data_IF_444922788246
#
_entry.id   IF_444922788246
#
_cell.length_a   1.000
_cell.length_b   1.000
_cell.length_c   1.000
_cell.angle_alpha   90.00
_cell.angle_beta   90.00
_cell.angle_gamma   90.00
#
_symmetry.space_group_name_H-M   'P 1'
#
loop_
_entity.id
_entity.type
_entity.pdbx_description
1 polymer ?
#
# COMPACT_ATOMS: atom_id res chain seq x y z
N UNK A 1 18.71 6.45 -8.40
CA UNK A 1 17.75 6.51 -8.58
C UNK A 1 17.97 7.14 -10.39
N UNK A 2 16.92 5.87 -11.03
CA UNK A 2 16.89 6.33 -12.53
C UNK A 2 16.49 7.78 -12.52
N UNK A 3 16.98 8.55 -13.57
CA UNK A 3 16.58 10.60 -13.64
C UNK A 3 14.94 10.41 -13.94
N UNK A 4 14.34 9.86 -14.33
CA UNK A 4 12.85 9.46 -15.00
C UNK A 4 11.56 8.84 -14.14
N UNK A 5 11.73 8.77 -12.98
CA UNK A 5 11.20 8.46 -11.65
C UNK A 5 11.19 9.64 -11.02
N UNK A 6 9.59 9.65 -10.97
CA UNK A 6 9.11 10.98 -10.29
C UNK A 6 9.17 10.65 -8.48
N UNK A 7 8.19 9.44 -8.42
CA UNK A 7 8.95 9.04 -7.06
C UNK A 7 8.04 7.60 -6.88
N UNK A 8 8.31 7.19 -5.95
CA UNK A 8 8.83 5.52 -5.12
C UNK A 8 8.05 5.68 -4.31
N UNK A 9 7.26 4.13 -4.70
CA UNK A 9 5.96 3.37 -3.44
C UNK A 9 6.51 2.10 -3.28
N UNK A 10 6.39 1.98 -1.67
CA UNK A 10 6.40 0.49 -0.96
C UNK A 10 5.58 -0.04 -1.87
N UNK A 11 5.96 -1.49 -1.72
CA UNK A 11 4.58 -2.85 -1.65
C UNK A 11 3.84 -2.67 -0.59
N UNK A 12 2.64 -1.85 -1.00
CA UNK A 12 1.80 -1.82 0.50
C UNK A 12 0.81 -2.82 0.34
N UNK A 13 0.54 -3.56 1.39
CA UNK A 13 -0.77 -3.64 1.80
C UNK A 13 -1.65 -3.13 1.84
N UNK A 14 -2.95 -3.12 1.57
CA UNK A 14 -4.17 -2.74 2.08
C UNK A 14 -3.91 -1.17 1.10
N UNK A 15 -3.65 -1.63 -0.51
CA UNK A 15 -3.94 -0.06 -1.27
C UNK A 15 -4.16 -0.60 -2.63
N UNK A 16 -5.67 0.05 -2.73
CA UNK A 16 -6.32 -0.45 -3.90
C UNK A 16 -6.15 -1.19 -5.07
N UNK A 17 -4.80 -0.22 -5.36
CA UNK A 17 -4.09 -0.68 -6.72
C UNK A 17 -3.39 -2.42 -6.95
N UNK A 18 -2.45 -1.93 -5.60
CA UNK A 18 -1.54 -3.54 -5.65
C UNK A 18 -2.43 -4.46 -5.17
N UNK A 19 -3.34 -4.52 -3.90
CA UNK A 19 -4.28 -5.24 -3.83
C UNK A 19 -4.64 -6.25 -5.01
N UNK A 20 -4.96 -5.72 -6.31
CA UNK A 20 -4.79 -6.35 -7.69
C UNK A 20 -3.53 -7.52 -7.98
N UNK A 21 -3.26 -6.63 -7.66
CA UNK A 21 -1.34 -7.12 -7.93
C UNK A 21 -1.10 -8.66 -6.96
N UNK A 22 -1.22 -8.08 -5.89
CA UNK A 22 -1.21 -9.48 -4.56
C UNK A 22 -2.07 -10.19 -5.24
N UNK A 23 -3.19 -10.17 -5.63
CA UNK A 23 -3.86 -11.16 -6.02
C UNK A 23 -3.64 -11.90 -6.94
N UNK A 24 -3.12 -11.58 -8.51
CA UNK A 24 -2.53 -12.29 -9.26
C UNK A 24 -1.35 -12.95 -8.80
N UNK A 25 -0.93 -12.25 -8.28
CA UNK A 25 0.10 -12.74 -7.67
C UNK A 25 0.36 -14.43 -6.32
N UNK A 26 -1.37 -14.29 -6.45
CA UNK A 26 -1.85 -15.37 -5.52
C UNK A 26 -1.10 -15.15 -4.20
N UNK A 27 -0.79 -13.76 -3.65
CA UNK A 27 -0.06 -13.64 -2.00
C UNK A 27 -1.58 -13.99 -1.10
N UNK A 28 -3.09 -13.39 -1.99
CA UNK A 28 -4.20 -13.37 -0.62
C UNK A 28 -4.87 -14.41 -0.88
N UNK A 29 -4.91 -14.88 0.59
CA UNK A 29 -5.80 -16.01 0.22
C UNK A 29 -7.61 -15.67 0.62
N UNK A 30 -7.51 -16.36 0.37
CA UNK A 30 -9.56 -16.88 -0.01
C UNK A 30 -9.87 -15.59 -0.92
N UNK A 31 -9.62 -15.32 -2.04
CA UNK A 31 -10.12 -14.64 -3.43
C UNK A 31 -11.30 -14.85 -3.43
N UNK A 32 -12.09 -15.90 -3.44
CA UNK A 32 -13.62 -16.29 -3.61
C UNK A 32 -14.51 -16.03 -2.56
N UNK A 33 -13.99 -15.43 -1.12
CA UNK A 33 -14.57 -14.48 -0.46
C UNK A 33 -14.23 -13.07 -0.54
N UNK A 34 -13.78 -12.46 -1.88
CA UNK A 34 -13.73 -11.09 -2.38
C UNK A 34 -14.42 -11.15 -3.55
N UNK A 35 -14.83 -12.02 -4.02
CA UNK A 35 -16.00 -12.09 -5.01
C UNK A 35 -17.79 -12.18 -4.42
N UNK A 36 -17.86 -12.64 -3.08
CA UNK A 36 -18.66 -12.81 -2.80
C UNK A 36 -20.16 -11.61 -2.38
N UNK A 37 -19.38 -10.45 -2.63
CA UNK A 37 -19.91 -9.43 -1.24
C UNK A 37 -20.27 -8.31 -2.90
N UNK A 38 -22.10 -8.93 -3.09
CA UNK A 38 -22.77 -7.89 -3.43
C UNK A 38 -22.97 -7.43 -4.98
N UNK A 39 -22.07 -8.19 -6.06
CA UNK A 39 -21.99 -8.38 -6.94
C UNK A 39 -21.66 -6.92 -7.95
N UNK A 40 -20.99 -6.21 -7.22
CA UNK A 40 -20.18 -5.06 -8.07
C UNK A 40 -18.87 -4.61 -7.44
N UNK A 41 -18.10 -5.38 -7.64
CA UNK A 41 -16.30 -4.92 -8.07
C UNK A 41 -15.45 -6.03 -8.07
N UNK A 42 -15.25 -6.39 -9.09
CA UNK A 42 -14.20 -7.93 -9.26
C UNK A 42 -12.65 -7.00 -7.85
N UNK A 43 -12.10 -6.18 -7.65
CA UNK A 43 -11.06 -6.29 -6.79
C UNK A 43 -11.55 -4.96 -5.77
N UNK A 44 -10.99 -5.33 -5.07
CA UNK A 44 -10.80 -4.80 -3.45
C UNK A 44 -10.75 -2.98 -3.98
N UNK A 45 -12.28 -2.51 -3.31
CA UNK A 45 -11.71 -1.48 -2.89
C UNK A 45 -11.28 -0.58 -1.83
N UNK A 46 -11.07 0.78 -1.94
CA UNK A 46 -10.13 0.99 -1.32
C UNK A 46 -11.22 1.45 0.19
N UNK A 47 -12.64 1.71 -0.45
CA UNK A 47 -13.69 2.07 1.14
C UNK A 47 -13.98 0.52 1.70
N UNK A 48 -13.74 -0.30 1.47
CA UNK A 48 -14.13 -1.60 1.74
C UNK A 48 -13.62 -2.17 3.04
N UNK A 49 -13.87 -2.60 4.39
CA UNK A 49 -13.45 -2.67 5.79
C UNK A 49 -13.21 -4.16 5.46
N UNK A 50 -13.76 -5.05 4.94
CA UNK A 50 -14.06 -6.60 4.38
C UNK A 50 -12.44 -6.91 3.86
N UNK A 51 -12.60 -6.09 2.79
CA UNK A 51 -11.35 -5.81 1.75
C UNK A 51 -9.98 -5.82 2.58
N UNK A 52 -9.59 -4.61 3.46
CA UNK A 52 -9.10 -4.34 4.28
C UNK A 52 -8.55 -5.28 5.15
N UNK A 53 -9.56 -6.46 5.88
CA UNK A 53 -9.46 -7.50 6.38
C UNK A 53 -8.67 -8.50 5.86
N UNK A 54 -9.24 -8.81 4.90
CA UNK A 54 -8.79 -10.05 3.93
C UNK A 54 -7.58 -10.21 3.37
N UNK A 55 -7.17 -8.82 3.21
CA UNK A 55 -5.90 -8.57 2.96
C UNK A 55 -5.31 -8.87 4.19
N UNK A 56 -5.17 -7.67 5.13
CA UNK A 56 -3.89 -8.01 6.86
C UNK A 56 -3.91 -9.31 7.09
N UNK A 57 -5.17 -10.18 7.31
CA UNK A 57 -5.43 -11.75 7.41
C UNK A 57 -4.59 -12.42 6.27
N UNK A 58 -4.38 -12.20 5.45
CA UNK A 58 -3.24 -12.89 4.40
C UNK A 58 -2.45 -12.79 4.51
N UNK A 59 -2.07 -11.54 5.15
CA UNK A 59 -0.38 -11.14 5.10
C UNK A 59 -0.36 -11.87 6.10
N UNK A 60 -0.46 -11.49 7.64
CA UNK A 60 -0.51 -12.21 8.86
C UNK A 60 0.00 -13.84 8.65
N UNK A 61 -1.02 -14.68 8.08
CA UNK A 61 -1.00 -15.69 7.41
C UNK A 61 0.19 -16.43 6.58
N UNK A 62 0.30 -15.28 5.57
CA UNK A 62 1.94 -15.48 5.15
C UNK A 62 3.09 -14.75 5.83
N UNK A 63 2.94 -14.41 6.84
CA UNK A 63 4.10 -14.02 7.18
C UNK A 63 4.20 -15.60 8.71
N UNK A 64 3.31 -15.98 9.12
CA UNK A 64 3.04 -16.91 10.13
C UNK A 64 3.93 -18.43 8.97
N UNK A 65 3.03 -18.64 7.94
CA UNK A 65 3.94 -19.38 7.47
C UNK A 65 5.32 -19.78 6.58
N UNK A 66 5.86 -17.99 6.74
CA UNK A 66 7.26 -17.82 6.48
C UNK A 66 7.28 -18.10 4.99
N UNK A 67 5.94 -17.33 3.93
CA UNK A 67 6.01 -17.38 2.43
C UNK A 67 5.74 -16.03 2.06
N UNK A 68 6.32 -14.84 2.49
CA UNK A 68 6.35 -13.85 2.02
C UNK A 68 6.60 -13.24 0.88
N UNK A 69 7.12 -14.29 0.05
CA UNK A 69 7.74 -14.29 -1.21
C UNK A 69 6.58 -13.85 -2.29
N UNK A 70 5.26 -14.55 -2.04
CA UNK A 70 4.36 -14.44 -2.36
C UNK A 70 3.93 -13.16 -3.15
N UNK A 71 4.44 -12.12 -1.98
CA UNK A 71 3.71 -10.60 -2.33
C UNK A 71 5.22 -9.89 -3.41
N UNK A 72 6.34 -10.53 -3.61
CA UNK A 72 7.57 -10.21 -3.87
C UNK A 72 7.72 -9.93 -5.17
N UNK A 73 7.64 -8.79 -5.98
CA UNK A 73 8.43 -8.75 -7.30
C UNK A 73 8.98 -7.64 -7.64
N UNK A 74 9.88 -7.52 -8.78
CA UNK A 74 10.99 -6.52 -9.12
C UNK A 74 10.54 -4.89 -8.69
N UNK A 75 9.58 -4.41 -9.88
CA UNK A 75 8.70 -3.07 -9.38
C UNK A 75 7.48 -3.31 -10.44
N UNK A 76 6.73 -2.79 -9.68
CA UNK A 76 5.56 -2.27 -10.90
C UNK A 76 5.45 -0.75 -11.24
N UNK A 77 5.42 -0.53 -12.76
CA UNK A 77 5.23 0.88 -13.27
C UNK A 77 4.18 0.95 -13.54
N UNK A 78 3.42 1.92 -12.87
CA UNK A 78 2.09 1.72 -12.86
C UNK A 78 1.90 3.14 -14.14
N UNK A 79 2.77 3.88 -14.93
CA UNK A 79 2.32 4.53 -15.41
C UNK A 79 2.54 3.71 -16.93
N UNK A 80 3.00 2.89 -17.14
CA UNK A 80 3.38 1.87 -18.21
C UNK A 80 3.19 2.48 -19.72
N UNK A 81 1.86 2.66 -19.08
CA UNK A 81 0.65 2.60 -20.48
C UNK A 81 0.34 4.22 -20.79
N UNK A 82 0.92 5.16 -19.62
CA UNK A 82 0.34 6.73 -19.77
C UNK A 82 -0.61 6.94 -19.39
N UNK A 83 -1.60 5.90 -18.70
CA UNK A 83 -2.71 5.63 -17.92
C UNK A 83 -2.64 6.70 -16.53
N UNK A 84 -1.32 7.23 -16.04
CA UNK A 84 -1.42 8.03 -15.02
C UNK A 84 -2.56 7.82 -13.63
N UNK A 85 -2.62 6.58 -13.52
CA UNK A 85 -3.57 6.23 -12.56
C UNK A 85 -3.52 6.98 -11.06
N UNK A 86 -4.88 7.20 -10.41
CA UNK A 86 -4.71 7.81 -9.48
C UNK A 86 -4.11 6.58 -8.05
N UNK A 87 -2.88 7.08 -7.36
CA UNK A 87 -2.03 6.20 -6.54
C UNK A 87 -2.14 6.76 -5.08
N UNK A 88 -2.57 5.89 -4.39
CA UNK A 88 -2.68 6.22 -2.64
C UNK A 88 -1.23 6.47 -2.09
N UNK A 89 -0.98 7.31 -1.90
CA UNK A 89 0.61 8.05 -1.15
C UNK A 89 0.79 7.10 -0.21
N UNK A 90 0.22 6.50 0.54
CA UNK A 90 0.01 5.91 2.07
C UNK A 90 2.03 5.97 2.73
N UNK A 91 2.95 5.03 1.34
CA UNK A 91 3.99 5.07 1.73
C UNK A 91 4.70 5.11 0.13
N UNK A 92 5.52 6.65 0.39
CA UNK A 92 6.14 6.82 -1.34
C UNK A 92 7.32 7.69 -1.04
N UNK A 93 8.66 7.47 -1.93
CA UNK A 93 9.71 8.61 -1.71
C UNK A 93 9.74 9.50 -2.73
N UNK A 94 10.14 10.85 -2.94
CA UNK A 94 10.31 11.44 -3.90
C UNK A 94 11.55 12.44 -3.52
N UNK A 95 11.81 12.98 -4.77
CA UNK A 95 13.25 14.62 -4.74
C UNK A 95 11.63 15.55 -4.24
N UNK A 96 12.29 16.55 -3.26
CA UNK A 96 11.39 17.83 -3.18
C UNK A 96 11.59 18.39 -3.77
N UNK A 97 12.34 18.79 -5.03
CA UNK A 97 12.16 19.64 -6.43
C UNK A 97 11.07 18.64 -7.02
N UNK A 98 10.97 17.77 -7.25
CA UNK A 98 9.51 17.32 -7.98
C UNK A 98 8.69 17.60 -7.77
N UNK A 99 8.38 17.66 -6.66
CA UNK A 99 6.99 18.52 -5.64
C UNK A 99 6.75 19.13 -5.44
N UNK A 100 7.62 20.32 -5.37
CA UNK A 100 7.84 21.45 -4.99
C UNK A 100 6.46 22.74 -5.51
N UNK A 101 6.18 22.19 -6.41
CA UNK A 101 4.84 22.83 -7.22
C UNK A 101 3.55 22.37 -6.71
N UNK A 102 3.39 21.22 -5.77
CA UNK A 102 2.13 20.57 -4.84
C UNK A 102 1.40 22.00 -4.62
N UNK A 103 -0.03 22.03 -4.80
CA UNK A 103 -0.76 22.75 -4.27
C UNK A 103 -1.47 22.25 -3.06
N UNK A 104 -2.28 22.66 -1.95
CA UNK A 104 -2.84 22.27 -0.94
C UNK A 104 -3.87 21.64 -1.48
N UNK A 105 -4.80 20.76 -1.44
CA UNK A 105 -5.54 19.91 -1.74
C UNK A 105 -5.28 18.49 -1.78
N UNK A 106 -6.17 17.96 -2.88
CA UNK A 106 -5.76 16.60 -3.21
C UNK A 106 -4.58 16.55 -3.76
N UNK A 107 -3.65 16.07 -2.86
CA UNK A 107 -2.29 15.62 -3.13
C UNK A 107 -1.84 14.29 -3.52
N UNK A 108 -2.83 13.39 -3.73
CA UNK A 108 -2.73 12.27 -4.24
C UNK A 108 -3.10 12.33 -5.55
N UNK A 109 -3.97 13.10 -6.06
CA UNK A 109 -4.40 13.96 -7.49
C UNK A 109 -3.12 14.25 -8.13
N UNK A 110 -2.53 15.32 -7.42
CA UNK A 110 -1.48 15.64 -7.79
C UNK A 110 -0.05 15.58 -8.40
N UNK A 111 0.25 14.37 -7.17
CA UNK A 111 1.38 13.96 -6.86
C UNK A 111 1.52 12.06 -8.15
N UNK A 112 0.53 12.03 -8.06
CA UNK A 112 0.13 10.62 -8.83
C UNK A 112 -0.62 10.73 -10.12
N UNK A 113 -1.00 11.58 -10.51
CA UNK A 113 -1.32 11.96 -11.67
C UNK A 113 -0.76 13.64 -12.68
N UNK A 114 -1.46 14.49 -11.55
CA UNK A 114 -0.79 15.47 -12.57
C UNK A 114 0.74 16.34 -12.93
N UNK A 115 1.13 15.76 -11.93
CA UNK A 115 2.73 16.07 -12.33
C UNK A 115 3.41 15.14 -13.04
N UNK A 116 3.23 14.20 -12.71
CA UNK A 116 3.74 12.46 -13.89
C UNK A 116 3.49 12.71 -14.88
N UNK A 117 2.50 13.51 -15.24
CA UNK A 117 1.65 13.42 -16.69
C UNK A 117 2.16 14.77 -17.32
N UNK A 118 2.19 16.15 -16.82
CA UNK A 118 3.40 17.40 -17.00
C UNK A 118 4.67 16.95 -17.16
N UNK A 119 5.27 16.26 -16.31
CA UNK A 119 7.04 15.88 -16.71
C UNK A 119 7.54 15.01 -17.42
N UNK A 120 6.14 14.40 -17.66
CA UNK A 120 6.13 12.96 -18.92
C UNK A 120 7.40 11.78 -18.16
N UNK A 121 7.10 11.91 -15.96
CA UNK A 121 8.03 10.89 -15.46
C UNK A 121 7.14 9.73 -15.13
N UNK A 122 7.58 8.65 -14.67
CA UNK A 122 6.87 7.41 -14.68
C UNK A 122 7.16 7.94 -13.00
N UNK A 123 6.58 6.64 -12.31
CA UNK A 123 6.39 6.07 -10.65
C UNK A 123 5.72 4.78 -10.34
N UNK A 124 6.91 4.45 -9.71
CA UNK A 124 7.14 3.00 -9.47
C UNK A 124 6.77 2.42 -8.22
N UNK A 125 6.42 1.47 -8.42
CA UNK A 125 6.41 0.51 -7.06
C UNK A 125 7.33 -0.42 -6.55
N UNK A 126 8.02 -0.59 -5.62
CA UNK A 126 8.77 -1.54 -5.52
C UNK A 126 8.64 -2.60 -4.56
N UNK A 127 8.57 -4.28 -5.16
CA UNK A 127 8.15 -5.11 -4.98
C UNK A 127 8.90 -5.93 -3.80
N UNK A 128 10.41 -5.59 -3.35
CA UNK A 128 10.72 -6.36 -2.12
C UNK A 128 10.37 -4.81 -0.99
N UNK A 129 9.86 -3.93 -1.25
CA UNK A 129 9.33 -2.81 0.23
C UNK A 129 8.24 -3.25 0.52
N UNK A 130 7.75 -4.23 1.22
CA UNK A 130 6.70 -4.88 1.74
C UNK A 130 6.31 -3.97 3.22
N UNK A 131 4.90 -2.88 3.12
CA UNK A 131 4.72 -2.12 4.38
C UNK A 131 3.05 -2.50 3.91
N UNK A 132 3.02 -2.30 5.69
CA UNK A 132 0.91 -2.74 6.07
C UNK A 132 0.30 -1.22 5.89
N UNK A 133 -0.64 -0.55 5.44
CA UNK A 133 -1.61 0.31 5.75
C UNK A 133 -2.22 -0.24 6.73
N UNK A 134 -2.65 0.73 7.78
CA UNK A 134 -3.75 0.22 8.49
C UNK A 134 -4.67 0.29 7.70
N UNK A 135 -5.74 1.27 7.98
CA UNK A 135 -6.80 1.57 7.19
C UNK A 135 -7.16 2.81 7.00
N UNK A 136 -8.28 2.63 5.13
CA UNK A 136 -8.21 3.99 5.09
C UNK A 136 -9.47 4.29 5.99
N UNK A 137 -10.22 5.87 5.62
CA UNK A 137 -10.68 6.40 6.64
C UNK A 137 -12.31 5.75 7.04
N UNK A 138 -13.10 5.34 5.49
CA UNK A 138 -14.27 5.18 5.55
C UNK A 138 -13.88 3.47 5.81
N UNK A 139 -12.95 2.79 5.63
CA UNK A 139 -12.71 1.68 6.41
C UNK A 139 -12.46 1.31 8.07
N UNK A 140 -12.21 2.48 8.82
CA UNK A 140 -12.42 2.64 10.23
C UNK A 140 -14.09 2.83 10.53
N UNK A 141 -14.92 3.39 9.66
CA UNK A 141 -15.91 3.56 10.49
C UNK A 141 -16.68 2.31 10.26
N UNK A 142 -16.31 1.84 9.94
CA UNK A 142 -17.90 0.76 10.19
C UNK A 142 -17.89 -0.61 11.60
N UNK A 143 -16.56 0.30 12.08
CA UNK A 143 -16.42 -0.85 13.61
C UNK A 143 -16.55 0.17 14.77
N UNK A 144 -16.72 0.90 14.60
CA UNK A 144 -18.33 1.90 15.93
C UNK A 144 -19.26 0.85 16.58
N UNK A 145 -19.23 -0.47 16.23
CA UNK A 145 -20.14 -1.28 16.95
C UNK A 145 -19.26 -2.30 17.66
N UNK A 146 -17.93 -2.72 16.92
CA UNK A 146 -17.12 -3.27 17.77
C UNK A 146 -15.57 -2.89 18.27
N UNK A 147 -15.58 -2.96 19.53
CA UNK A 147 -14.36 -2.78 20.26
C UNK A 147 -12.98 -2.34 19.64
N UNK A 148 -12.72 -1.21 19.55
CA UNK A 148 -10.92 -0.49 19.82
C UNK A 148 -10.20 -1.27 19.59
N UNK A 149 -9.36 -1.88 18.98
CA UNK A 149 -8.56 -3.26 18.72
C UNK A 149 -6.94 -2.21 18.63
N UNK A 150 -6.33 -2.06 19.73
CA UNK A 150 -4.65 -1.91 19.84
C UNK A 150 -4.13 -3.15 18.84
N UNK A 151 -3.25 -2.39 17.64
CA UNK A 151 -2.66 -3.38 16.94
C UNK A 151 -1.57 -3.04 17.43
N UNK A 152 -0.52 -4.39 18.05
CA UNK A 152 1.05 -4.60 18.32
C UNK A 152 1.44 -4.50 17.54
N UNK A 153 2.74 -3.22 17.47
CA UNK A 153 4.14 -4.06 16.11
C UNK A 153 4.44 -4.90 16.59
N UNK A 154 5.46 -6.55 16.54
CA UNK A 154 6.24 -6.88 16.66
C UNK A 154 7.34 -7.27 15.17
N UNK A 155 8.22 -6.48 15.63
CA UNK A 155 9.36 -7.10 14.87
C UNK A 155 10.44 -8.11 15.52
N UNK A 156 10.88 -8.87 13.95
CA UNK A 156 11.80 -9.97 14.95
C UNK A 156 12.96 -9.57 13.87
N UNK A 157 14.33 -9.65 15.15
CA UNK A 157 15.50 -10.03 14.14
C UNK A 157 16.25 -11.68 14.76
N UNK A 158 16.76 -11.99 13.22
CA UNK A 158 17.43 -13.16 13.43
C UNK A 158 18.59 -13.17 14.85
N UNK A 159 18.10 -14.68 15.33
CA UNK A 159 19.35 -14.55 16.71
C UNK A 159 18.88 -13.86 17.94
N UNK A 160 17.44 -14.09 18.29
CA UNK A 160 16.98 -14.89 20.13
C UNK A 160 17.91 -13.88 21.01
N UNK A 161 18.00 -12.87 20.80
CA UNK A 161 18.55 -11.99 22.26
C UNK A 161 18.18 -10.77 22.13
N UNK A 162 17.03 -10.13 22.60
CA UNK A 162 16.66 -8.52 23.22
C UNK A 162 17.83 -7.70 22.84
N UNK A 163 18.18 -6.72 21.81
CA UNK A 163 18.43 -5.17 22.16
C UNK A 163 17.75 -4.44 21.21
N UNK A 164 17.45 -3.62 22.19
CA UNK A 164 16.55 -2.48 21.54
C UNK A 164 18.03 -1.76 20.71
N UNK A 165 17.69 -1.63 19.35
CA UNK A 165 18.15 -0.26 18.07
C UNK A 165 17.92 -1.53 16.90
N UNK A 166 17.48 -0.86 16.02
CA UNK A 166 17.28 0.30 15.64
C UNK A 166 15.65 0.61 15.08
N UNK A 167 15.35 2.26 15.30
CA UNK A 167 14.19 2.47 15.04
C UNK A 167 13.80 2.21 13.65
N UNK A 168 12.57 1.84 13.22
CA UNK A 168 12.17 2.32 11.63
C UNK A 168 10.99 2.56 12.44
N UNK A 169 11.23 4.11 12.11
CA UNK A 169 10.23 5.16 12.77
C UNK A 169 9.23 4.60 11.29
N UNK A 170 7.70 4.39 11.62
CA UNK A 170 6.78 4.84 10.77
C UNK A 170 6.47 6.06 11.29
N UNK A 171 6.17 7.05 9.54
CA UNK A 171 6.04 8.08 9.66
C UNK A 171 4.90 7.94 9.33
N UNK A 172 3.74 8.50 10.07
CA UNK A 172 2.47 8.61 9.70
C UNK A 172 2.19 10.36 9.17
N UNK A 173 1.69 10.34 7.91
CA UNK A 173 1.26 11.50 7.83
C UNK A 173 -0.43 11.50 7.84
N UNK A 174 -0.94 12.29 8.72
CA UNK A 174 -2.02 12.93 8.74
C UNK A 174 -2.21 13.82 7.56
N UNK A 175 -3.28 13.69 6.43
CA UNK A 175 -3.12 14.61 5.51
C UNK A 175 -5.00 14.99 6.39
N UNK A 176 -5.24 16.52 7.17
CA UNK A 176 -6.11 17.03 7.46
C UNK A 176 -7.11 17.63 6.21
#
# INVERSE_FOLDING_TARGET
MHSDVLFVSGNVINHPVLTSVHAQMRAIYNLTSLAAINGEDPYCLWDSSHCGIVQHESFFKRFHENSLEAYMFTYWDFNWRNEYPRWSINFILFQGKDVATVQPGDDEHQISIEIPKREKKHSIAVGKALVAHFAYMPQRRRDETTTQGSVSIISTSENGNYKASEKLTMYYFHHF
#
